data_IF_232542816556
#
_entry.id   IF_232542816556
#
_cell.length_a   1.000
_cell.length_b   1.000
_cell.length_c   1.000
_cell.angle_alpha   90.00
_cell.angle_beta   90.00
_cell.angle_gamma   90.00
#
_symmetry.space_group_name_H-M   'P 1'
#
loop_
_entity.id
_entity.type
_entity.pdbx_description
1 polymer ?
#
# COMPACT_ATOMS: atom_id res chain seq x y z
N UNK A 1 4.85 2.91 -15.57
CA UNK A 1 5.85 2.70 -14.80
C UNK A 1 5.33 0.93 -14.54
N UNK A 2 6.54 -0.11 -14.09
CA UNK A 2 6.68 -1.36 -13.75
C UNK A 2 6.70 -1.33 -12.53
N UNK A 3 6.23 -2.51 -11.40
CA UNK A 3 6.57 -3.00 -10.55
C UNK A 3 6.91 -4.19 -10.18
N UNK A 4 7.76 -5.13 -9.18
CA UNK A 4 7.19 -5.85 -9.06
C UNK A 4 7.24 -6.09 -7.30
N UNK A 5 5.70 -6.19 -7.25
CA UNK A 5 5.18 -6.25 -6.13
C UNK A 5 4.79 -7.90 -5.43
N UNK A 6 6.05 -8.18 -3.87
CA UNK A 6 5.53 -9.05 -3.17
C UNK A 6 4.70 -8.79 -1.94
N UNK A 7 3.72 -9.75 -1.71
CA UNK A 7 2.86 -9.75 -0.10
C UNK A 7 3.61 -10.34 0.93
N UNK A 8 4.16 -10.30 2.09
CA UNK A 8 4.24 -11.35 2.99
C UNK A 8 2.74 -11.20 3.45
N UNK A 9 2.37 -12.39 3.39
CA UNK A 9 0.98 -12.89 4.50
C UNK A 9 1.71 -13.92 5.28
N UNK A 10 0.89 -13.94 6.65
CA UNK A 10 1.81 -14.94 7.29
C UNK A 10 1.13 -16.30 7.84
N UNK A 11 0.30 -16.62 6.68
CA UNK A 11 -0.39 -17.81 6.09
C UNK A 11 0.64 -18.79 4.88
N UNK A 12 1.70 -19.72 5.63
CA UNK A 12 2.61 -20.12 5.00
C UNK A 12 2.01 -20.65 3.59
N UNK A 13 1.28 -20.52 2.73
CA UNK A 13 0.62 -21.01 1.81
C UNK A 13 0.82 -19.61 0.65
N UNK A 14 0.96 -18.17 0.71
CA UNK A 14 0.72 -17.36 0.06
C UNK A 14 1.74 -16.87 -0.52
N UNK A 15 1.92 -17.06 -1.95
CA UNK A 15 2.39 -16.51 -3.24
C UNK A 15 4.10 -16.14 -2.71
N UNK A 16 5.08 -16.70 -3.30
CA UNK A 16 6.44 -16.77 -3.27
C UNK A 16 7.23 -16.24 -3.97
N UNK A 17 5.77 -15.24 -4.95
CA UNK A 17 6.45 -14.68 -6.51
C UNK A 17 5.94 -13.54 -6.38
N UNK A 18 6.46 -12.38 -7.35
CA UNK A 18 6.35 -11.17 -7.47
C UNK A 18 5.18 -11.38 -8.03
N UNK A 19 4.39 -10.13 -8.25
CA UNK A 19 2.91 -9.70 -9.42
C UNK A 19 3.37 -8.62 -10.25
N UNK A 20 3.65 -8.55 -11.13
CA UNK A 20 3.67 -7.11 -11.97
C UNK A 20 2.95 -6.18 -11.75
N UNK A 21 3.15 -4.91 -11.25
CA UNK A 21 2.09 -4.02 -10.91
C UNK A 21 2.79 -2.65 -12.21
N UNK A 22 1.43 -2.87 -13.71
CA UNK A 22 1.43 -2.08 -14.47
C UNK A 22 0.84 -0.77 -13.89
N UNK A 23 1.46 0.80 -13.64
CA UNK A 23 1.10 2.01 -13.97
C UNK A 23 0.49 2.36 -15.24
N UNK A 24 -0.74 2.67 -15.26
CA UNK A 24 -1.01 3.73 -16.45
C UNK A 24 -0.49 5.07 -16.13
N UNK A 25 -0.24 5.87 -15.00
CA UNK A 25 -0.50 6.83 -14.49
C UNK A 25 0.83 6.66 -13.06
N UNK A 26 2.00 7.35 -13.55
CA UNK A 26 2.94 7.42 -12.18
C UNK A 26 2.16 8.12 -11.04
N UNK A 27 0.93 8.02 -10.65
CA UNK A 27 0.12 8.85 -9.35
C UNK A 27 0.53 7.48 -8.25
N UNK A 28 0.27 8.09 -7.22
CA UNK A 28 -0.12 7.36 -5.99
C UNK A 28 -1.26 7.11 -5.57
N UNK A 29 -2.77 7.41 -6.69
CA UNK A 29 -3.81 6.54 -6.87
C UNK A 29 -3.41 5.62 -7.41
N UNK A 30 -2.94 5.56 -8.67
CA UNK A 30 -2.84 4.59 -9.63
C UNK A 30 -2.77 2.95 -9.04
N UNK A 31 -0.98 3.37 -8.16
CA UNK A 31 -0.54 2.49 -7.35
C UNK A 31 -1.19 1.80 -6.39
N UNK A 32 -2.32 2.53 -5.73
CA UNK A 32 -2.79 1.99 -4.78
C UNK A 32 -4.15 1.43 -5.47
N UNK A 33 -4.41 1.80 -6.36
CA UNK A 33 -5.68 0.88 -7.05
C UNK A 33 -5.13 -0.24 -7.48
N UNK A 34 -3.92 -0.39 -8.13
CA UNK A 34 -3.22 -1.38 -8.80
C UNK A 34 -3.20 -2.87 -7.94
N UNK A 35 -2.80 -2.08 -6.16
CA UNK A 35 -2.03 -2.75 -5.21
C UNK A 35 -3.62 -3.48 -4.47
N UNK A 36 -4.16 -2.65 -4.57
CA UNK A 36 -5.63 -3.17 -4.06
C UNK A 36 -6.56 -3.76 -4.43
N UNK A 37 -6.63 -3.89 -6.13
CA UNK A 37 -7.37 -4.85 -6.75
C UNK A 37 -6.69 -6.39 -6.55
N UNK A 38 -5.21 -6.62 -6.32
CA UNK A 38 -4.60 -8.04 -6.39
C UNK A 38 -4.56 -8.43 -5.06
N UNK A 39 -4.15 -7.60 -3.94
CA UNK A 39 -5.48 -8.04 -2.87
C UNK A 39 -6.91 -8.56 -2.23
N UNK A 40 -7.38 -7.85 -3.35
CA UNK A 40 -8.76 -7.68 -2.66
C UNK A 40 -9.17 -6.84 -2.01
N UNK A 41 -8.63 -6.03 -2.07
CA UNK A 41 -8.65 -4.92 -0.52
C UNK A 41 -9.51 -3.43 -1.32
N UNK A 42 -10.82 -3.15 -0.64
CA UNK A 42 -11.43 -1.92 -0.71
C UNK A 42 -10.25 -0.89 -1.24
N UNK A 43 -9.82 -0.21 -1.91
CA UNK A 43 -8.63 0.97 -1.87
C UNK A 43 -9.22 2.46 -1.02
N UNK A 44 -10.60 2.61 -0.74
CA UNK A 44 -10.68 3.48 0.05
C UNK A 44 -10.32 3.47 1.74
N UNK A 45 -10.14 2.02 1.29
CA UNK A 45 -9.41 1.81 3.20
C UNK A 45 -7.60 1.97 2.94
N UNK A 46 -7.38 2.59 2.27
CA UNK A 46 -5.81 3.47 2.38
C UNK A 46 -5.95 4.32 2.43
N UNK A 47 -5.19 5.14 3.65
CA UNK A 47 -5.00 5.97 4.03
C UNK A 47 -4.28 6.50 3.68
N UNK A 48 -3.09 5.98 3.41
CA UNK A 48 -1.33 6.38 2.93
C UNK A 48 -0.85 5.51 2.45
N UNK A 49 0.38 6.03 1.68
CA UNK A 49 1.36 5.18 1.42
C UNK A 49 2.84 5.28 1.74
N UNK A 50 3.57 4.39 2.37
CA UNK A 50 5.11 5.21 2.69
C UNK A 50 6.27 4.33 1.84
N UNK A 51 6.80 4.61 1.66
CA UNK A 51 7.86 4.06 1.01
C UNK A 51 8.93 4.22 2.23
N UNK A 52 9.35 3.10 2.54
CA UNK A 52 10.21 2.14 3.28
C UNK A 52 11.69 2.48 3.24
N UNK A 53 13.03 3.09 3.26
CA UNK A 53 14.26 3.04 2.62
C UNK A 53 14.85 2.15 3.66
N UNK A 54 16.15 1.34 2.90
CA UNK A 54 17.27 0.75 3.78
C UNK A 54 17.11 0.88 5.15
N UNK A 55 17.41 2.29 5.38
CA UNK A 55 17.92 2.87 6.92
C UNK A 55 17.38 3.04 7.65
N UNK A 56 15.91 2.41 7.19
CA UNK A 56 14.91 2.48 8.03
C UNK A 56 13.80 4.01 8.44
N UNK A 57 14.17 4.48 7.21
CA UNK A 57 13.59 6.04 6.69
C UNK A 57 12.03 5.74 5.98
N UNK A 58 10.94 6.05 6.80
CA UNK A 58 9.96 6.14 6.18
C UNK A 58 9.50 7.18 5.58
N UNK A 59 9.45 7.41 4.34
CA UNK A 59 8.75 8.19 3.44
C UNK A 59 7.42 8.59 2.83
N UNK A 60 6.29 9.70 2.93
CA UNK A 60 5.15 9.31 2.54
C UNK A 60 5.08 10.03 1.13
N UNK A 61 4.19 8.70 0.27
CA UNK A 61 4.28 9.02 -0.86
C UNK A 61 2.93 10.16 -1.29
N UNK A 62 2.92 11.24 -1.49
CA UNK A 62 1.71 12.30 -1.88
C UNK A 62 1.21 12.38 -3.57
N UNK A 63 1.55 12.65 -4.22
CA UNK A 63 0.97 12.41 -5.27
C UNK A 63 1.57 11.92 -6.57
N UNK A 64 2.93 11.34 -6.41
CA UNK A 64 3.27 10.83 -7.91
C UNK A 64 4.84 9.89 -6.72
N UNK A 65 4.76 8.55 -7.79
CA UNK A 65 5.45 7.82 -7.06
C UNK A 65 7.19 7.86 -8.23
N UNK A 66 7.37 9.17 -8.48
CA UNK A 66 8.66 9.13 -9.45
C UNK A 66 9.78 8.66 -8.83
N UNK A 67 9.93 8.85 -7.14
CA UNK A 67 10.91 8.23 -6.25
C UNK A 67 10.76 6.92 -6.38
N UNK A 68 9.81 6.43 -7.15
CA UNK A 68 9.94 4.76 -6.76
C UNK A 68 10.60 4.22 -8.21
N UNK A 69 11.71 3.64 -7.90
CA UNK A 69 12.41 2.98 -9.41
C UNK A 69 11.72 1.94 -10.26
N UNK A 70 11.28 2.18 -11.42
CA UNK A 70 10.68 1.23 -12.40
C UNK A 70 11.74 -0.03 -12.59
N UNK A 71 10.84 -1.23 -12.43
CA UNK A 71 11.20 -2.61 -12.44
C UNK A 71 11.94 -3.22 -11.40
N UNK A 72 11.87 -2.24 -10.40
CA UNK A 72 12.37 -3.09 -8.65
C UNK A 72 11.57 -3.71 -8.36
N UNK A 73 11.69 -4.92 -7.63
CA UNK A 73 11.36 -5.85 -6.57
C UNK A 73 10.60 -5.16 -5.57
N UNK A 74 9.51 -5.14 -5.05
CA UNK A 74 9.13 -4.63 -3.76
C UNK A 74 8.25 -5.24 -3.07
N UNK A 75 8.51 -5.42 -1.72
CA UNK A 75 7.51 -5.77 -0.96
C UNK A 75 6.65 -5.13 -0.19
N UNK A 76 5.00 -5.16 -0.49
CA UNK A 76 3.96 -4.36 -0.03
C UNK A 76 3.58 -4.91 1.26
N UNK A 77 4.10 -4.46 2.56
CA UNK A 77 3.21 -4.62 3.54
C UNK A 77 2.28 -3.77 3.76
N UNK A 78 1.04 -4.72 4.64
CA UNK A 78 -0.43 -3.66 4.90
C UNK A 78 -0.18 -3.72 6.43
N UNK A 79 -0.63 -3.01 6.62
CA UNK A 79 -0.88 -2.34 8.28
C UNK A 79 -2.28 -1.68 8.96
N UNK A 80 -2.97 -2.14 9.38
CA UNK A 80 -3.92 -1.36 10.24
C UNK A 80 -3.70 -0.36 10.83
N UNK A 81 -4.47 1.14 10.47
CA UNK A 81 -3.98 2.25 11.06
C UNK A 81 -5.10 2.13 12.35
N UNK A 82 -4.90 1.77 13.76
CA UNK A 82 -5.55 2.39 14.94
C UNK A 82 -6.09 3.62 14.87
N UNK A 83 -7.30 3.76 14.63
CA UNK A 83 -8.19 5.04 14.81
C UNK A 83 -8.00 5.63 16.01
N UNK A 84 -6.97 6.00 16.41
CA UNK A 84 -7.21 6.95 18.05
C UNK A 84 -7.52 8.55 17.78
N UNK A 85 -8.92 8.49 18.05
CA UNK A 85 -9.75 9.75 18.47
C UNK A 85 -9.17 10.78 17.61
N UNK A 86 -9.78 11.20 16.65
CA UNK A 86 -10.78 12.65 16.57
C UNK A 86 -12.72 12.68 17.12
N UNK A 87 -13.10 12.39 17.95
CA UNK A 87 -13.71 12.57 18.62
C UNK A 87 -14.58 13.95 18.15
N UNK A 88 -15.72 13.60 16.95
CA UNK A 88 -17.07 13.53 16.75
C UNK A 88 -17.95 13.77 15.29
N UNK A 89 -19.09 13.05 15.77
CA UNK A 89 -20.32 12.59 14.33
C UNK A 89 -20.30 11.41 13.94
N UNK A 90 -20.64 10.69 14.75
CA UNK A 90 -22.06 9.84 14.35
C UNK A 90 -22.07 9.01 12.85
N UNK A 91 -21.92 7.46 12.92
CA UNK A 91 -22.84 6.80 11.80
C UNK A 91 -22.34 5.62 12.29
N UNK A 92 -23.68 4.48 12.52
CA UNK A 92 -23.36 3.04 12.62
C UNK A 92 -22.69 2.31 11.29
N UNK A 93 -21.40 3.02 10.97
CA UNK A 93 -21.36 1.90 9.76
C UNK A 93 -19.98 1.04 10.59
N UNK A 94 -19.49 0.06 10.14
CA UNK A 94 -18.35 -0.90 10.71
C UNK A 94 -16.73 0.01 10.37
N UNK A 95 -16.17 0.16 11.48
CA UNK A 95 -14.77 1.16 11.12
C UNK A 95 -14.31 0.02 10.66
N UNK A 96 -14.41 -0.20 8.84
CA UNK A 96 -13.47 -0.71 8.11
C UNK A 96 -11.85 -0.27 8.70
N UNK A 97 -10.89 -0.80 9.49
CA UNK A 97 -9.54 -0.45 9.75
C UNK A 97 -9.02 -0.07 8.38
N UNK A 98 -8.77 1.23 8.83
CA UNK A 98 -8.09 2.34 8.05
C UNK A 98 -6.78 1.82 7.73
N UNK A 99 -5.89 1.38 6.31
CA UNK A 99 -4.74 0.46 6.13
C UNK A 99 -4.09 1.63 6.20
N UNK A 100 -2.49 1.23 6.18
CA UNK A 100 -1.63 1.81 5.28
C UNK A 100 -0.62 0.26 4.80
N UNK A 101 -0.12 1.47 3.42
CA UNK A 101 0.79 0.18 2.81
C UNK A 101 2.51 0.91 2.79
N UNK A 102 3.36 0.37 2.89
CA UNK A 102 4.51 0.31 3.33
C UNK A 102 5.13 -0.40 2.37
N UNK A 103 5.71 -0.06 1.08
CA UNK A 103 6.72 -0.66 0.50
C UNK A 103 8.11 -0.10 0.58
N UNK A 104 8.94 -1.80 0.51
CA UNK A 104 10.14 -1.82 0.78
C UNK A 104 10.65 -2.67 0.05
N UNK A 105 12.28 -2.32 -0.82
CA UNK A 105 13.28 -2.85 -1.14
C UNK A 105 14.66 -3.53 -0.87
#
# INVERSE_FOLDING_TARGET
ACFYVRFPCNDRLSDDYYRAVYLTERTVRDLIEKITIKQRIDPQRVVRVLHVKQNGLEIMVDDDVRELPDGQDMIVEMSEVSSFKNAAVTGPGNPSSALELKLSY
#
